data_IF_881746208320
#
_entry.id   IF_881746208320
#
_cell.length_a   1.000
_cell.length_b   1.000
_cell.length_c   1.000
_cell.angle_alpha   90.00
_cell.angle_beta   90.00
_cell.angle_gamma   90.00
#
_symmetry.space_group_name_H-M   'P 1'
#
loop_
_entity.id
_entity.type
_entity.pdbx_description
1 polymer ?
#
# COMPACT_ATOMS: atom_id res chain seq x y z
N UNK A 1 -9.46 8.52 -20.16
CA UNK A 1 -9.42 9.52 -19.32
C UNK A 1 -8.92 10.84 -19.71
N UNK A 2 -9.34 11.86 -19.51
CA UNK A 2 -8.68 13.64 -19.39
C UNK A 2 -7.28 14.00 -19.02
N UNK A 3 -6.82 14.39 -19.67
CA UNK A 3 -5.50 15.02 -18.65
C UNK A 3 -5.50 15.32 -17.34
N UNK A 4 -4.44 15.44 -16.43
CA UNK A 4 -4.41 15.19 -14.85
C UNK A 4 -4.29 16.82 -14.73
N UNK A 5 -4.60 17.83 -14.00
CA UNK A 5 -4.24 18.86 -13.59
C UNK A 5 -3.46 18.65 -12.30
N UNK A 6 -2.72 19.36 -12.11
CA UNK A 6 -1.00 19.11 -10.64
C UNK A 6 -1.10 20.48 -10.39
N UNK A 7 -0.82 20.14 -8.48
CA UNK A 7 -0.30 21.30 -7.74
C UNK A 7 0.68 20.57 -6.73
N UNK A 8 1.69 21.86 -5.96
CA UNK A 8 2.02 20.98 -5.34
C UNK A 8 1.85 21.70 -4.28
N UNK A 9 1.57 20.55 -2.84
CA UNK A 9 1.30 20.84 -1.44
C UNK A 9 2.84 20.47 -0.87
N UNK A 10 2.84 21.67 0.11
CA UNK A 10 4.18 21.55 1.10
C UNK A 10 3.39 21.25 2.91
N UNK A 11 2.97 19.96 2.97
CA UNK A 11 2.56 19.32 4.30
C UNK A 11 2.64 18.51 4.79
N UNK A 12 3.97 18.11 5.70
CA UNK A 12 5.17 18.03 6.26
C UNK A 12 6.11 18.28 4.80
N UNK A 13 6.03 17.76 3.54
CA UNK A 13 6.84 17.23 2.69
C UNK A 13 5.97 17.71 1.26
N UNK A 14 7.60 18.55 0.42
CA UNK A 14 6.70 18.46 -1.07
C UNK A 14 5.89 17.35 -1.38
N UNK A 15 4.78 17.35 -2.27
CA UNK A 15 4.07 16.30 -3.10
C UNK A 15 3.88 17.20 -4.22
N UNK A 16 3.95 16.29 -5.10
CA UNK A 16 3.43 16.62 -6.52
C UNK A 16 1.88 15.85 -6.66
N UNK A 17 0.88 16.68 -6.93
CA UNK A 17 -0.40 15.60 -6.63
C UNK A 17 -1.34 16.08 -7.91
N UNK A 18 -1.73 15.22 -8.33
CA UNK A 18 -2.39 14.76 -9.65
C UNK A 18 -3.91 14.88 -9.68
N UNK A 19 -4.37 15.66 -10.24
CA UNK A 19 -6.41 15.74 -9.79
C UNK A 19 -7.11 15.33 -11.11
N UNK A 20 -7.62 14.17 -11.31
CA UNK A 20 -8.43 13.74 -12.50
C UNK A 20 -9.52 15.11 -12.59
N UNK A 21 -9.97 15.30 -13.18
CA UNK A 21 -10.84 15.54 -14.09
C UNK A 21 -12.06 15.33 -13.28
N UNK A 22 -13.33 16.57 -13.52
CA UNK A 22 -14.43 15.68 -12.57
C UNK A 22 -15.30 14.59 -13.02
N UNK A 23 -15.58 14.43 -14.04
CA UNK A 23 -15.71 13.40 -14.92
C UNK A 23 -15.22 11.84 -14.72
N UNK A 24 -14.10 11.94 -14.73
CA UNK A 24 -12.85 10.72 -14.36
C UNK A 24 -13.27 10.69 -13.06
N UNK A 25 -13.25 11.70 -11.88
CA UNK A 25 -13.37 11.11 -10.46
C UNK A 25 -14.43 10.47 -10.05
N UNK A 26 -15.99 10.94 -10.99
CA UNK A 26 -16.86 9.85 -10.94
C UNK A 26 -16.70 8.82 -11.29
N UNK A 27 -15.57 8.04 -12.37
CA UNK A 27 -15.53 6.97 -12.57
C UNK A 27 -14.82 6.41 -11.76
N UNK A 28 -13.64 6.75 -10.87
CA UNK A 28 -12.73 6.48 -10.49
C UNK A 28 -13.52 6.40 -8.87
N UNK A 29 -14.42 6.82 -8.36
CA UNK A 29 -15.83 6.16 -7.36
C UNK A 29 -16.34 5.56 -8.19
N UNK A 30 -16.83 5.05 -8.83
CA UNK A 30 -17.73 4.25 -9.04
C UNK A 30 -16.71 2.77 -9.39
N UNK A 31 -15.64 2.72 -9.73
CA UNK A 31 -14.49 1.87 -10.04
C UNK A 31 -14.22 1.10 -8.38
N UNK A 32 -14.38 1.74 -7.96
CA UNK A 32 -13.62 2.39 -6.22
C UNK A 32 -14.84 1.20 -5.62
N UNK A 33 -16.04 2.03 -6.02
CA UNK A 33 -17.37 1.10 -5.04
C UNK A 33 -17.34 -0.32 -5.22
N UNK A 34 -16.72 -0.52 -6.90
CA UNK A 34 -17.30 -2.07 -6.79
C UNK A 34 -16.12 -3.08 -6.73
N UNK A 35 -14.79 -2.51 -6.63
CA UNK A 35 -12.94 -3.12 -6.26
C UNK A 35 -13.26 -3.46 -4.91
N UNK A 36 -13.45 -1.92 -4.21
CA UNK A 36 -13.04 -2.41 -2.12
C UNK A 36 -13.70 -2.96 -1.73
N UNK A 37 -14.82 -3.62 -1.90
CA UNK A 37 -15.60 -4.70 -1.10
C UNK A 37 -14.98 -6.14 -1.42
N UNK A 38 -14.23 -6.25 -2.94
CA UNK A 38 -13.87 -7.55 -3.27
C UNK A 38 -12.42 -7.68 -2.57
N UNK A 39 -11.71 -6.41 -2.67
CA UNK A 39 -10.26 -6.79 -2.04
C UNK A 39 -10.12 -6.26 -0.34
N UNK A 40 -10.91 -5.68 0.25
CA UNK A 40 -11.24 -5.37 1.25
C UNK A 40 -11.04 -6.69 2.20
N UNK A 41 -11.44 -7.66 2.14
CA UNK A 41 -11.56 -9.25 2.83
C UNK A 41 -10.26 -10.02 2.16
N UNK A 42 -9.34 -9.59 1.44
CA UNK A 42 -8.33 -9.85 1.38
C UNK A 42 -6.73 -9.23 2.29
N UNK A 43 -7.12 -8.05 2.47
CA UNK A 43 -5.92 -7.39 3.29
C UNK A 43 -6.07 -7.64 4.41
N UNK A 44 -4.66 -7.80 4.84
CA UNK A 44 -4.46 -8.30 6.71
C UNK A 44 -5.43 -7.08 7.52
N UNK A 45 -5.57 -7.58 8.80
CA UNK A 45 -6.40 -6.76 9.65
C UNK A 45 -5.72 -5.72 10.28
N UNK A 46 -4.00 -5.38 10.30
CA UNK A 46 -2.94 -4.67 10.71
C UNK A 46 -2.65 -3.28 9.28
N UNK A 47 -3.60 -3.23 8.40
CA UNK A 47 -3.25 -2.37 7.41
C UNK A 47 -4.01 -1.47 7.54
N UNK A 48 -4.31 0.09 7.68
CA UNK A 48 -4.69 1.01 8.33
C UNK A 48 -5.33 2.40 7.05
N UNK A 49 -4.23 2.54 6.00
CA UNK A 49 -4.13 3.14 5.22
C UNK A 49 -5.82 3.39 4.25
N UNK A 50 -6.64 4.57 4.04
CA UNK A 50 -7.12 4.64 3.35
C UNK A 50 -8.51 2.97 2.90
N UNK A 51 -8.67 2.76 4.29
CA UNK A 51 -9.95 1.56 4.42
C UNK A 51 -11.06 2.37 5.54
N UNK A 52 -12.03 1.70 5.43
CA UNK A 52 -13.43 2.38 5.83
C UNK A 52 -12.61 1.54 7.59
N UNK A 53 -13.20 2.75 8.85
CA UNK A 53 -13.13 2.24 10.23
C UNK A 53 -11.63 2.31 10.26
N UNK A 54 -10.69 2.11 9.39
CA UNK A 54 -9.49 2.38 9.87
C UNK A 54 -8.65 3.76 10.13
N UNK A 55 -7.59 3.96 9.90
CA UNK A 55 -6.77 5.30 10.10
C UNK A 55 -5.78 5.77 10.67
N UNK A 56 -5.15 7.00 10.87
CA UNK A 56 -4.13 7.36 11.94
C UNK A 56 -4.30 6.28 13.16
N UNK A 57 -5.47 7.24 13.67
CA UNK A 57 -5.74 7.09 15.07
C UNK A 57 -5.39 5.63 15.78
N UNK A 58 -6.52 4.64 14.55
CA UNK A 58 -6.46 3.43 15.00
C UNK A 58 -5.43 2.62 14.41
N UNK A 59 -4.67 2.90 13.68
CA UNK A 59 -3.12 2.73 13.78
C UNK A 59 -2.06 2.20 14.78
N UNK A 60 -2.33 3.81 15.70
CA UNK A 60 -1.49 4.65 16.61
C UNK A 60 -1.97 3.41 17.57
N UNK A 61 -3.16 3.40 17.82
CA UNK A 61 -3.82 2.48 19.30
C UNK A 61 -3.08 0.80 19.14
N UNK A 62 -3.14 0.40 17.84
CA UNK A 62 -2.84 -0.91 17.55
C UNK A 62 -1.22 -1.31 17.66
N UNK A 63 -0.44 0.07 17.23
CA UNK A 63 1.30 0.23 17.59
C UNK A 63 1.17 0.03 19.09
N UNK A 64 0.95 1.19 19.82
CA UNK A 64 0.26 0.39 21.60
C UNK A 64 -0.01 -0.40 22.39
N UNK A 65 -0.62 -1.00 21.17
CA UNK A 65 -0.91 -2.61 22.28
C UNK A 65 -0.20 -3.97 21.66
N UNK A 66 0.44 -3.40 20.57
CA UNK A 66 2.06 -4.30 20.03
C UNK A 66 2.97 -4.09 20.95
N UNK A 67 3.69 -2.72 21.27
CA UNK A 67 4.69 -2.37 22.03
C UNK A 67 4.23 -3.10 23.29
N UNK A 68 3.18 -2.71 24.10
CA UNK A 68 2.75 -3.34 25.15
C UNK A 68 2.82 -4.43 25.43
N UNK A 69 2.12 -5.44 24.42
CA UNK A 69 2.42 -7.22 24.11
C UNK A 69 3.89 -7.13 24.20
N UNK A 70 4.65 -6.67 23.39
CA UNK A 70 6.31 -6.77 23.28
C UNK A 70 7.10 -6.90 24.38
N UNK A 71 6.64 -5.91 25.26
CA UNK A 71 7.49 -4.53 26.38
C UNK A 71 6.67 -6.40 27.75
N UNK A 72 5.89 -7.17 27.44
CA UNK A 72 5.25 -7.73 28.73
C UNK A 72 4.87 -6.54 29.58
N UNK A 73 3.78 -5.45 28.75
CA UNK A 73 3.22 -4.25 30.07
C UNK A 73 4.20 -3.62 30.84
N UNK A 74 5.45 -2.96 29.47
CA UNK A 74 6.20 -2.26 29.59
C UNK A 74 7.30 -3.26 31.20
N UNK A 75 7.60 -4.28 31.30
CA UNK A 75 8.41 -4.58 32.13
C UNK A 75 9.73 -4.66 31.53
N UNK A 76 9.45 -4.74 30.00
CA UNK A 76 11.10 -5.27 28.87
C UNK A 76 11.17 -4.45 28.26
N UNK A 77 12.18 -4.39 27.80
CA UNK A 77 12.59 -3.64 26.47
C UNK A 77 11.90 -4.38 25.00
N UNK A 78 11.34 -3.03 24.00
CA UNK A 78 10.91 -3.67 23.15
C UNK A 78 11.38 -2.74 21.97
N UNK A 79 11.26 -3.23 20.70
CA UNK A 79 11.68 -2.22 19.32
C UNK A 79 10.81 -2.35 18.52
N UNK A 80 11.08 -1.14 18.32
CA UNK A 80 10.54 -1.34 16.56
C UNK A 80 10.81 -1.04 15.08
N UNK A 81 10.79 -1.61 14.46
CA UNK A 81 11.54 -1.64 12.88
C UNK A 81 10.52 -0.86 12.16
N UNK A 82 10.89 0.00 11.52
CA UNK A 82 10.08 1.32 11.03
C UNK A 82 10.48 1.03 9.66
N UNK A 83 9.97 0.62 8.47
CA UNK A 83 10.21 1.10 7.14
C UNK A 83 9.41 1.58 5.97
N UNK A 84 9.93 2.47 5.03
CA UNK A 84 9.41 3.07 3.94
C UNK A 84 9.34 2.48 2.72
N UNK A 85 8.95 2.67 1.73
CA UNK A 85 9.38 2.35 0.26
C UNK A 85 9.24 3.51 -0.45
N UNK A 86 10.57 3.94 -0.49
CA UNK A 86 10.78 5.53 -1.28
C UNK A 86 10.36 5.46 -2.82
N UNK A 87 9.85 6.46 -2.71
CA UNK A 87 9.17 6.78 -4.07
C UNK A 87 7.94 6.09 -4.47
N UNK A 88 7.06 4.77 -3.98
CA UNK A 88 6.62 3.75 -4.02
C UNK A 88 5.20 4.02 -4.94
N UNK A 89 4.53 5.19 -5.15
CA UNK A 89 3.76 5.37 -6.24
C UNK A 89 4.12 5.76 -7.41
N UNK A 90 5.62 6.28 -7.67
CA UNK A 90 6.51 5.90 -8.99
C UNK A 90 6.82 5.09 -8.99
N UNK A 91 6.88 3.75 -8.60
CA UNK A 91 7.68 2.92 -8.56
C UNK A 91 6.52 1.71 -8.92
N UNK A 92 5.35 1.89 -8.99
CA UNK A 92 3.81 0.84 -9.12
C UNK A 92 4.18 0.37 -10.72
N UNK A 93 4.68 -0.95 -11.14
CA UNK A 93 4.15 -1.44 -12.34
C UNK A 93 3.14 -1.93 -12.56
N UNK A 94 2.72 -1.22 -13.82
CA UNK A 94 1.07 -1.36 -13.96
C UNK A 94 0.80 -2.54 -14.07
N UNK A 95 1.42 -3.80 -15.33
CA UNK A 95 1.51 -5.23 -15.24
C UNK A 95 0.66 -5.77 -14.17
N UNK A 96 1.64 -5.80 -13.27
CA UNK A 96 2.23 -6.84 -11.81
C UNK A 96 0.69 -6.45 -11.22
N UNK A 97 0.19 -4.92 -11.38
CA UNK A 97 -0.95 -4.31 -10.22
C UNK A 97 -2.07 -4.46 -11.45
N UNK A 98 -2.09 -5.03 -12.63
CA UNK A 98 -2.87 -5.29 -13.54
C UNK A 98 -3.35 -6.79 -13.29
N UNK A 99 -2.74 -7.72 -12.74
CA UNK A 99 -1.97 -9.04 -12.74
C UNK A 99 -2.95 -9.51 -11.13
N UNK A 100 -2.18 -8.60 -10.07
CA UNK A 100 -2.93 -8.71 -8.99
C UNK A 100 -4.38 -8.24 -9.01
N UNK A 101 -5.27 -7.65 -9.61
CA UNK A 101 -6.55 -7.45 -9.75
C UNK A 101 -6.87 -8.10 -10.70
N UNK A 102 -6.41 -8.93 -11.57
CA UNK A 102 -7.37 -9.71 -12.49
C UNK A 102 -7.76 -11.22 -11.91
N UNK A 103 -6.89 -11.60 -10.95
CA UNK A 103 -6.78 -12.75 -9.77
C UNK A 103 -8.09 -12.83 -8.96
N UNK A 104 -8.76 -11.66 -8.90
CA UNK A 104 -10.36 -11.69 -8.20
C UNK A 104 -11.14 -10.62 -9.34
N UNK A 105 -10.91 -10.14 -10.05
CA UNK A 105 -11.93 -9.87 -10.98
C UNK A 105 -11.88 -10.34 -13.06
N UNK A 106 -12.38 -10.67 -13.11
CA UNK A 106 -12.57 -12.06 -14.53
C UNK A 106 -13.38 -11.16 -15.29
N UNK A 107 -14.53 -9.67 -15.09
CA UNK A 107 -15.12 -9.30 -15.52
C UNK A 107 -14.21 -8.65 -16.52
N UNK A 108 -14.11 -8.63 -17.97
CA UNK A 108 -13.39 -8.17 -19.11
C UNK A 108 -13.69 -6.68 -19.40
N UNK A 109 -15.02 -6.08 -19.43
CA UNK A 109 -15.29 -4.84 -18.84
C UNK A 109 -14.89 -4.16 -18.16
N UNK A 110 -15.05 -4.92 -17.01
CA UNK A 110 -14.49 -4.24 -15.22
C UNK A 110 -12.73 -4.28 -15.93
N UNK A 111 -11.87 -5.14 -16.12
CA UNK A 111 -10.82 -5.13 -16.63
C UNK A 111 -9.83 -4.18 -17.41
N UNK A 112 -10.78 -3.84 -18.47
CA UNK A 112 -10.49 -2.71 -19.42
C UNK A 112 -11.02 -1.28 -18.81
N UNK A 113 -11.58 -0.98 -18.20
CA UNK A 113 -11.86 0.37 -17.17
C UNK A 113 -11.03 0.73 -16.52
N UNK A 114 -10.33 -0.98 -15.81
CA UNK A 114 -9.38 -0.92 -15.08
C UNK A 114 -8.25 -0.63 -15.47
N UNK A 115 -7.52 -1.20 -16.36
CA UNK A 115 -6.65 -0.76 -17.29
C UNK A 115 -6.58 0.43 -18.06
N UNK A 116 -7.26 1.29 -18.76
CA UNK A 116 -7.86 2.64 -18.49
C UNK A 116 -7.39 3.44 -17.81
N UNK A 117 -7.12 3.29 -16.48
CA UNK A 117 -7.17 3.95 -15.34
C UNK A 117 -6.09 4.24 -14.81
N UNK A 118 -5.37 2.57 -14.90
CA UNK A 118 -4.03 2.74 -14.61
C UNK A 118 -2.94 3.55 -15.50
N UNK A 119 -3.60 3.26 -17.24
CA UNK A 119 -2.63 3.75 -18.24
C UNK A 119 -2.34 4.87 -18.68
N UNK A 120 -3.46 5.68 -17.63
CA UNK A 120 -3.56 7.25 -18.08
C UNK A 120 -2.77 7.80 -17.32
N UNK A 121 -2.12 7.83 -16.30
CA UNK A 121 -1.15 8.44 -15.98
C UNK A 121 0.57 7.14 -16.04
N UNK A 122 1.65 7.98 -16.28
CA UNK A 122 3.06 7.09 -15.64
C UNK A 122 4.17 8.46 -15.47
N UNK A 123 4.78 8.28 -14.25
CA UNK A 123 6.07 8.75 -14.19
C UNK A 123 7.15 8.19 -15.14
N UNK A 124 7.58 6.72 -15.31
CA UNK A 124 8.00 5.93 -16.45
C UNK A 124 7.35 5.06 -17.15
N UNK A 125 7.62 4.53 -18.96
CA UNK A 125 6.98 3.62 -19.27
C UNK A 125 6.12 2.65 -18.25
N UNK A 126 5.20 2.19 -18.26
CA UNK A 126 4.45 1.35 -17.67
C UNK A 126 4.57 1.23 -16.30
N UNK A 127 4.94 2.31 -15.41
CA UNK A 127 5.06 2.38 -14.35
C UNK A 127 4.10 4.09 -13.77
N UNK A 128 4.10 4.15 -12.26
CA UNK A 128 3.30 5.18 -11.15
C UNK A 128 2.10 5.11 -11.14
N UNK A 129 1.26 5.42 -10.14
CA UNK A 129 -0.01 5.60 -10.46
C UNK A 129 0.07 7.28 -9.63
N UNK A 130 -0.94 8.18 -10.24
CA UNK A 130 -1.13 9.60 -9.76
C UNK A 130 -1.23 9.65 -8.10
N UNK A 131 -0.88 10.55 -7.51
CA UNK A 131 -1.69 10.79 -5.94
C UNK A 131 -2.10 11.78 -6.08
N UNK A 132 -3.88 11.33 -5.45
CA UNK A 132 -4.63 12.34 -5.37
C UNK A 132 -6.07 11.68 -5.61
N UNK A 133 -5.83 10.45 -6.41
CA UNK A 133 -7.08 9.66 -6.20
C UNK A 133 -7.58 8.74 -5.65
N UNK A 134 -8.90 8.47 -5.65
CA UNK A 134 -9.36 7.60 -4.37
C UNK A 134 -8.42 5.99 -5.10
N UNK A 135 -8.96 5.64 -6.30
CA UNK A 135 -8.31 4.63 -6.89
C UNK A 135 -7.17 4.41 -6.72
N UNK A 136 -6.24 5.31 -7.03
CA UNK A 136 -4.31 4.83 -6.44
C UNK A 136 -4.41 4.82 -5.17
N UNK A 137 -5.03 5.14 -4.14
CA UNK A 137 -5.05 4.42 -3.37
C UNK A 137 -5.63 3.09 -2.51
N UNK A 138 -6.55 2.33 -3.01
CA UNK A 138 -7.15 1.07 -3.38
C UNK A 138 -5.61 0.68 -4.04
N UNK A 139 -6.07 0.90 -5.33
CA UNK A 139 -4.35 -0.05 -6.24
C UNK A 139 -3.52 0.28 -5.24
N UNK A 140 -2.56 0.91 -4.42
CA UNK A 140 -1.55 0.82 -3.45
C UNK A 140 -1.78 -0.40 -2.84
N UNK A 141 -2.85 -0.17 -1.77
CA UNK A 141 -3.67 -1.27 -1.22
C UNK A 141 -3.32 -2.40 -1.80
N UNK A 142 -3.83 -2.92 -2.63
CA UNK A 142 -3.73 -3.99 -3.27
C UNK A 142 -2.42 -4.45 -3.59
N UNK A 143 -1.26 -3.95 -3.97
CA UNK A 143 0.07 -4.14 -4.79
C UNK A 143 0.85 -4.57 -2.97
N UNK A 144 0.54 -3.45 -2.04
CA UNK A 144 1.28 -3.68 -1.01
C UNK A 144 0.53 -4.89 -0.14
N UNK A 145 -0.29 -5.24 -0.52
CA UNK A 145 -0.69 -6.26 0.19
C UNK A 145 -0.43 -8.30 -0.10
N UNK A 146 0.82 -7.66 -1.44
CA UNK A 146 2.18 -8.55 -1.20
C UNK A 146 2.90 -9.01 -0.36
N UNK A 147 2.72 -7.59 -0.07
CA UNK A 147 4.06 -7.87 1.02
C UNK A 147 3.28 -7.77 2.55
N UNK A 148 2.46 -7.16 2.53
CA UNK A 148 1.69 -7.50 3.99
C UNK A 148 1.44 -9.66 4.28
N UNK A 149 1.27 -9.86 3.15
CA UNK A 149 1.17 -11.46 3.64
C UNK A 149 2.49 -11.98 3.46
N UNK A 150 3.14 -11.53 2.64
CA UNK A 150 4.85 -12.03 2.77
C UNK A 150 5.27 -11.55 4.14
N UNK A 151 5.13 -10.88 5.04
CA UNK A 151 5.35 -10.63 6.73
C UNK A 151 4.91 -11.38 7.19
N UNK A 152 3.50 -11.22 7.21
CA UNK A 152 2.83 -12.28 8.20
C UNK A 152 2.73 -13.90 8.19
N UNK A 153 2.85 -14.12 6.79
CA UNK A 153 2.84 -15.72 7.07
C UNK A 153 4.29 -16.55 6.05
N UNK A 154 5.15 -15.38 5.59
CA UNK A 154 6.61 -16.07 5.47
C UNK A 154 7.15 -15.38 6.47
N UNK A 155 7.55 -14.69 6.68
CA UNK A 155 8.26 -13.98 7.93
C UNK A 155 7.38 -14.58 9.34
N UNK A 156 6.19 -14.65 9.85
CA UNK A 156 5.68 -15.11 10.40
C UNK A 156 5.42 -13.98 11.45
N UNK A 157 5.62 -12.54 11.12
CA UNK A 157 5.67 -11.18 12.30
C UNK A 157 4.19 -10.95 12.24
N UNK A 158 3.61 -11.08 13.60
CA UNK A 158 2.37 -10.46 14.14
C UNK A 158 2.31 -9.30 14.47
N UNK A 159 3.25 -8.86 15.08
CA UNK A 159 3.22 -7.21 15.33
C UNK A 159 3.50 -6.64 14.52
N UNK A 160 2.80 -6.77 13.27
CA UNK A 160 3.31 -5.63 12.00
C UNK A 160 2.26 -5.33 11.31
N UNK A 161 2.13 -3.68 11.61
CA UNK A 161 1.36 -2.99 11.09
C UNK A 161 1.43 -1.82 9.29
N UNK A 162 1.14 -1.50 8.59
CA UNK A 162 1.27 -1.51 7.84
C UNK A 162 0.07 0.28 7.21
N UNK A 163 0.61 1.36 7.04
CA UNK A 163 0.20 2.58 6.81
C UNK A 163 0.64 3.26 5.50
N UNK A 164 -0.11 3.31 4.65
CA UNK A 164 0.33 3.34 2.75
C UNK A 164 1.56 2.73 3.03
N UNK A 165 2.88 3.15 2.46
CA UNK A 165 3.78 2.96 2.26
C UNK A 165 4.94 2.87 3.51
N UNK A 166 4.39 3.32 4.43
CA UNK A 166 5.10 3.28 5.82
C UNK A 166 4.49 1.63 6.57
N UNK A 167 5.47 0.96 7.37
CA UNK A 167 5.24 -0.24 8.22
C UNK A 167 5.65 -0.61 9.06
N UNK A 168 5.53 -1.03 10.05
CA UNK A 168 6.24 -0.91 11.47
C UNK A 168 5.88 -2.58 11.98
N UNK A 169 6.93 -2.90 12.35
CA UNK A 169 7.31 -4.33 12.93
C UNK A 169 7.86 -4.02 14.29
N UNK A 170 7.18 -5.09 15.37
CA UNK A 170 7.34 -5.00 16.50
C UNK A 170 7.93 -6.64 17.14
N UNK A 171 8.84 -6.15 18.32
CA UNK A 171 9.10 -7.12 18.65
C UNK A 171 10.20 -6.95 20.03
N UNK A 172 10.53 -7.61 21.02
CA UNK A 172 11.40 -7.66 22.16
C UNK A 172 13.22 -7.84 21.49
N UNK A 173 13.39 -8.27 20.61
CA UNK A 173 14.69 -8.84 19.91
C UNK A 173 15.18 -7.95 18.97
N UNK A 174 16.35 -7.03 18.98
CA UNK A 174 16.55 -5.62 17.93
C UNK A 174 17.10 -6.69 16.61
N UNK A 175 17.71 -7.60 17.04
CA UNK A 175 18.97 -8.36 16.27
C UNK A 175 18.09 -9.33 15.21
N UNK A 176 16.68 -9.53 15.59
CA UNK A 176 16.22 -10.34 15.09
C UNK A 176 15.46 -9.54 14.51
N UNK A 177 14.58 -8.32 14.72
CA UNK A 177 14.18 -7.28 14.00
C UNK A 177 14.84 -7.05 12.61
N UNK A 178 16.14 -6.82 12.94
CA UNK A 178 17.53 -5.84 12.18
C UNK A 178 17.64 -6.77 10.88
N UNK A 179 17.20 -8.83 11.31
CA UNK A 179 17.74 -9.83 10.57
C UNK A 179 16.48 -9.50 9.05
N UNK A 180 15.07 -8.99 9.43
CA UNK A 180 13.97 -9.40 8.54
C UNK A 180 14.18 -8.49 7.32
N UNK A 181 15.18 -7.18 7.37
CA UNK A 181 15.56 -6.10 6.64
C UNK A 181 15.95 -6.76 5.11
N UNK A 182 17.07 -7.73 5.46
CA UNK A 182 17.50 -8.20 3.38
C UNK A 182 16.39 -8.75 3.06
N UNK A 183 15.62 -10.09 4.04
CA UNK A 183 14.32 -10.61 3.43
C UNK A 183 13.23 -9.65 2.64
N UNK A 184 13.06 -8.78 3.20
CA UNK A 184 12.31 -7.62 2.90
C UNK A 184 12.57 -7.05 1.62
N UNK A 185 13.85 -6.84 1.76
CA UNK A 185 14.23 -5.86 0.52
C UNK A 185 14.60 -6.94 -0.70
N UNK A 186 14.81 -8.10 -0.46
CA UNK A 186 15.36 -9.10 -1.88
C UNK A 186 13.44 -9.54 -2.29
N UNK A 187 12.52 -9.69 -0.97
CA UNK A 187 11.07 -9.73 -1.61
C UNK A 187 10.58 -8.35 -2.90
N UNK A 188 10.99 -7.22 -2.39
CA UNK A 188 10.46 -5.94 -2.79
C UNK A 188 11.16 -5.92 -4.36
N UNK A 189 12.57 -6.24 -3.94
CA UNK A 189 13.20 -6.40 -5.24
C UNK A 189 12.56 -7.19 -6.48
N UNK A 190 12.47 -8.61 -5.93
CA UNK A 190 11.96 -10.19 -6.96
C UNK A 190 10.54 -9.16 -7.27
N UNK A 191 9.44 -8.78 -6.92
CA UNK A 191 7.88 -8.66 -6.77
C UNK A 191 7.32 -7.27 -7.72
N UNK A 192 8.65 -6.33 -7.11
CA UNK A 192 8.40 -4.95 -7.82
C UNK A 192 9.25 -4.36 -8.55
N UNK A 193 10.69 -4.95 -8.34
CA UNK A 193 11.53 -3.86 -9.55
C UNK A 193 12.02 -5.16 -10.48
N UNK A 194 11.33 -6.09 -10.79
CA UNK A 194 11.29 -6.63 -11.84
C UNK A 194 11.43 -5.82 -13.24
N UNK A 195 12.99 -5.28 -13.25
CA UNK A 195 13.15 -4.29 -14.64
C UNK A 195 14.22 -5.75 -14.89
N UNK A 196 13.55 -6.17 -16.19
CA UNK A 196 14.65 -6.96 -17.49
C UNK A 196 15.91 -5.83 -17.69
#
# INVERSE_FOLDING_TARGET
PLPYSSFYISDPKPRHIHKANIRDRVLHQAIFRVLYPIFDKTFIHDSYSSLVDKGTHAGVARLLDFLRKASANYQKPAFALKCDVSRFFDLIDHRILLELIARRIHDEHCLTLVRQIVESFSTAPGKGLPLGNVTSQLFANIYLNELDQFVKHSLKRHWCLRYCDDFVMVGSDREELHALIEPIRQFLDERFVRTL
#
